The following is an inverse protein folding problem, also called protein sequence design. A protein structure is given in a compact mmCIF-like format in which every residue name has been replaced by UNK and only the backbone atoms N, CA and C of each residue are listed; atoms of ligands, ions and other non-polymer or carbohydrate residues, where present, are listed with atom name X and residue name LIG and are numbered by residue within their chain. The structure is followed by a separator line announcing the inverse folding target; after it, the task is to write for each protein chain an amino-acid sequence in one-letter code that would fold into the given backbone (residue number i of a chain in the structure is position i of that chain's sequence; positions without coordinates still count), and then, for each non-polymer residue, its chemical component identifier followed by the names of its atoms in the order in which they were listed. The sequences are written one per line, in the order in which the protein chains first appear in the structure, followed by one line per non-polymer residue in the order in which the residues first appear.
data_IF_323914630310
#
_entry.id   IF_323914630310
#
_cell.length_a   1.000
_cell.length_b   1.000
_cell.length_c   1.000
_cell.angle_alpha   90.00
_cell.angle_beta   90.00
_cell.angle_gamma   90.00
#
_symmetry.space_group_name_H-M   'P 1'
#
loop_
_entity.id
_entity.type
_entity.pdbx_description
1 polymer ?
#
# COMPACT_ATOMS: atom_id res chain seq x y z
N UNK A 1 1.20 4.01 7.88
CA UNK A 1 0.16 3.24 7.59
C UNK A 1 0.03 2.35 6.85
N UNK A 2 0.80 2.51 5.38
CA UNK A 2 1.71 1.45 4.66
C UNK A 2 1.58 -0.09 5.18
N UNK A 3 2.53 -0.38 6.00
CA UNK A 3 2.48 -1.84 6.66
C UNK A 3 1.14 -2.30 7.08
N UNK A 4 0.52 -1.12 7.67
CA UNK A 4 -0.70 -2.04 8.85
C UNK A 4 -1.81 -1.88 7.62
N UNK A 5 -2.08 -1.15 6.45
CA UNK A 5 -3.24 -1.57 5.54
C UNK A 5 -2.94 -2.89 5.19
N UNK A 6 -1.23 -3.05 4.25
CA UNK A 6 -1.02 -4.32 3.77
C UNK A 6 -1.11 -5.38 4.81
N UNK A 7 -0.61 -5.48 6.02
CA UNK A 7 -1.22 -6.81 7.08
C UNK A 7 -2.78 -6.72 7.16
N UNK A 8 -3.70 -5.74 7.37
CA UNK A 8 -5.04 -6.39 7.01
C UNK A 8 -5.30 -7.00 5.68
N UNK A 9 -5.03 -6.33 4.40
CA UNK A 9 -4.87 -6.72 3.34
C UNK A 9 -4.93 -8.09 2.74
N UNK A 10 -3.96 -8.74 3.95
CA UNK A 10 -3.30 -10.28 3.70
C UNK A 10 -4.22 -10.62 4.28
N UNK A 11 -4.65 -10.67 5.21
CA UNK A 11 -5.54 -11.94 6.00
C UNK A 11 -6.98 -11.48 5.39
N UNK A 12 -7.08 -10.46 5.10
CA UNK A 12 -8.63 -10.46 4.88
C UNK A 12 -9.03 -11.32 3.37
N UNK A 13 -7.75 -10.80 2.24
CA UNK A 13 -8.02 -11.80 0.48
C UNK A 13 -8.00 -13.41 1.07
N UNK A 14 -7.14 -13.96 2.79
CA UNK A 14 -6.87 -14.96 2.47
C UNK A 14 -8.49 -16.09 2.29
N UNK A 15 -9.13 -16.03 2.75
CA UNK A 15 -10.80 -16.27 2.82
C UNK A 15 -11.54 -16.24 1.24
N UNK A 16 -10.82 -15.09 0.56
CA UNK A 16 -11.65 -14.76 -1.00
C UNK A 16 -10.99 -15.61 -1.67
N UNK A 17 -11.80 -15.23 -2.84
CA UNK A 17 -11.98 -15.81 -4.62
C UNK A 17 -10.55 -14.81 -4.67
N UNK A 18 -10.05 -15.24 -5.87
CA UNK A 18 -8.81 -14.90 -6.45
C UNK A 18 -8.82 -13.65 -7.01
N UNK A 19 -10.28 -13.19 -7.68
CA UNK A 19 -10.66 -12.18 -8.39
C UNK A 19 -11.04 -11.12 -7.60
N UNK A 20 -12.02 -11.65 -6.42
CA UNK A 20 -12.49 -10.97 -5.44
C UNK A 20 -11.02 -10.00 -4.35
N UNK A 21 -9.53 -10.70 -4.35
CA UNK A 21 -8.85 -10.30 -3.91
C UNK A 21 -8.20 -9.46 -4.30
N UNK A 22 -7.74 -9.60 -5.52
CA UNK A 22 -7.40 -8.65 -6.92
C UNK A 22 -8.26 -7.42 -6.90
N UNK A 23 -9.56 -7.25 -6.85
CA UNK A 23 -10.49 -6.15 -6.39
C UNK A 23 -10.11 -5.26 -4.97
N UNK A 24 -9.84 -6.02 -4.17
CA UNK A 24 -9.74 -5.51 -2.80
C UNK A 24 -8.19 -5.30 -2.71
N UNK A 25 -7.29 -5.85 -3.29
CA UNK A 25 -5.84 -4.77 -3.04
C UNK A 25 -5.81 -3.84 -4.08
N UNK A 26 -6.40 -3.80 -5.53
CA UNK A 26 -6.02 -2.42 -6.38
C UNK A 26 -7.10 -1.54 -5.30
N UNK A 27 -7.78 -1.31 -4.86
CA UNK A 27 -8.41 -0.71 -3.73
C UNK A 27 -7.97 -0.50 -2.65
N UNK A 28 -7.19 -1.02 -1.99
CA UNK A 28 -6.50 -0.83 -0.65
C UNK A 28 -4.92 0.09 -1.65
N UNK A 29 -4.31 -0.38 -2.48
CA UNK A 29 -3.18 0.46 -2.88
C UNK A 29 -3.69 1.66 -3.31
N UNK A 30 -4.95 1.44 -4.51
CA UNK A 30 -5.34 3.49 -4.34
C UNK A 30 -5.46 4.16 -2.99
N UNK A 31 -6.16 3.55 -2.10
CA UNK A 31 -6.01 4.22 -0.72
C UNK A 31 -4.76 4.58 -0.40
N UNK A 32 -3.60 3.36 0.06
CA UNK A 32 -2.67 3.78 0.07
C UNK A 32 -1.77 5.01 -0.34
N UNK A 33 -1.89 4.73 -1.55
CA UNK A 33 -1.37 5.84 -2.74
C UNK A 33 -1.75 7.05 -2.34
N UNK A 34 -2.58 7.64 -1.73
CA UNK A 34 -2.99 8.79 -1.31
C UNK A 34 -2.51 9.32 -0.08
N UNK A 35 -1.72 8.68 0.57
CA UNK A 35 -1.19 8.42 1.80
C UNK A 35 0.29 9.23 1.84
N UNK A 36 0.08 10.05 2.21
CA UNK A 36 1.68 10.88 2.39
C UNK A 36 2.96 10.13 2.80
N UNK A 37 3.19 9.09 3.27
CA UNK A 37 4.32 8.24 3.54
C UNK A 37 4.66 7.34 2.51
N UNK A 38 3.35 7.67 1.32
CA UNK A 38 3.60 5.90 0.12
C UNK A 38 4.01 7.23 -0.49
N UNK A 39 3.23 8.33 -0.97
CA UNK A 39 3.95 9.34 -1.77
C UNK A 39 5.46 9.64 -1.75
N UNK A 40 6.02 9.67 -0.71
CA UNK A 40 7.40 10.10 -0.27
C UNK A 40 7.96 9.12 -0.51
N UNK A 41 7.86 7.64 -0.18
CA UNK A 41 8.42 6.27 -0.64
C UNK A 41 8.42 6.45 -2.11
N UNK A 42 7.17 6.53 -2.86
CA UNK A 42 7.50 6.59 -4.31
C UNK A 42 8.64 7.29 -4.97
N UNK A 43 8.37 9.42 -4.48
CA UNK A 43 9.39 10.07 -4.86
C UNK A 43 10.75 9.80 -4.39
N UNK A 44 11.28 9.22 -3.27
CA UNK A 44 12.20 8.68 -2.59
C UNK A 44 12.82 7.70 -4.01
N UNK A 45 11.94 6.88 -4.35
CA UNK A 45 12.53 5.94 -4.82
C UNK A 45 12.60 6.79 -6.42
N UNK A 46 11.89 7.26 -7.08
CA UNK A 46 11.90 7.98 -8.13
C UNK A 46 13.23 8.66 -8.18
N UNK A 47 13.86 9.64 -7.07
CA UNK A 47 14.77 10.31 -7.35
C UNK A 47 16.24 9.75 -6.43
N UNK A 48 16.05 8.55 -6.49
CA UNK A 48 17.52 7.91 -6.02
C UNK A 48 17.73 7.92 -4.40
N UNK A 49 16.87 9.19 -3.68
CA UNK A 49 17.42 9.48 -2.85
C UNK A 49 16.62 8.22 -1.21
N UNK A 50 17.57 8.68 -0.43
CA UNK A 50 16.61 7.90 1.25
C UNK A 50 15.45 8.88 1.35
N UNK A 51 14.08 7.82 1.58
CA UNK A 51 13.23 8.17 1.67
C UNK A 51 12.83 9.14 3.70
N UNK A 52 12.22 10.20 3.57
CA UNK A 52 11.88 10.94 4.66
C UNK A 52 10.70 10.58 5.41
N UNK A 53 10.75 9.36 5.91
CA UNK A 53 9.32 8.91 6.96
C UNK A 53 9.06 10.04 7.75
N UNK A 54 7.71 10.26 7.51
CA UNK A 54 7.12 11.08 8.50
C UNK A 54 5.88 10.66 8.78
N UNK A 55 5.49 9.08 8.97
CA UNK A 55 4.48 8.73 9.64
C UNK A 55 4.49 8.27 10.96
#
# INVERSE_FOLDING_TARGET
AAIAMGKALFYQQREMGIEAAYQLAGQTMAVNMMEGCAQEGVAAFTEKRAPSWKC
#
